data_IF_938904391143
#
_entry.id   IF_938904391143
#
_cell.length_a   1.000
_cell.length_b   1.000
_cell.length_c   1.000
_cell.angle_alpha   90.00
_cell.angle_beta   90.00
_cell.angle_gamma   90.00
#
_symmetry.space_group_name_H-M   'P 1'
#
loop_
_entity.id
_entity.type
_entity.pdbx_description
1 polymer ?
#
# COMPACT_ATOMS: atom_id res chain seq x y z
N UNK A 1 57.32 -78.06 2.47
CA UNK A 1 57.97 -76.58 2.19
C UNK A 1 56.89 -75.45 1.98
N UNK A 2 56.19 -74.82 2.85
CA UNK A 2 55.66 -73.53 2.52
C UNK A 2 55.69 -72.27 2.43
N UNK A 3 55.93 -71.92 2.39
CA UNK A 3 55.99 -70.35 2.55
C UNK A 3 54.86 -69.74 2.42
N UNK A 4 54.19 -68.60 3.78
CA UNK A 4 53.28 -67.81 3.36
C UNK A 4 53.37 -66.76 2.61
N UNK A 5 52.39 -66.06 1.50
CA UNK A 5 51.99 -65.07 1.16
C UNK A 5 51.72 -64.19 1.91
N UNK A 6 52.58 -62.77 2.44
CA UNK A 6 52.19 -61.88 2.78
C UNK A 6 51.29 -60.76 2.28
N UNK A 7 50.09 -60.43 2.58
CA UNK A 7 49.11 -59.55 2.38
C UNK A 7 49.18 -58.32 1.89
N UNK A 8 49.21 -57.82 0.89
CA UNK A 8 49.33 -55.71 0.65
C UNK A 8 48.46 -55.42 1.09
N UNK A 9 48.95 -54.17 1.80
CA UNK A 9 48.08 -53.11 3.00
C UNK A 9 47.77 -51.95 1.78
N UNK A 10 46.38 -51.47 2.17
CA UNK A 10 45.65 -50.61 1.68
C UNK A 10 45.28 -49.31 2.13
N UNK A 11 46.83 -48.52 2.29
CA UNK A 11 46.39 -47.12 2.84
C UNK A 11 47.29 -46.58 2.45
N UNK A 12 47.26 -45.66 1.04
CA UNK A 12 48.38 -44.90 0.66
C UNK A 12 47.17 -43.87 -0.17
N UNK A 13 46.31 -43.20 1.06
CA UNK A 13 45.47 -42.40 -0.26
C UNK A 13 46.16 -41.64 -0.53
N UNK A 14 45.73 -41.62 -1.95
CA UNK A 14 46.64 -40.40 -3.04
C UNK A 14 46.62 -39.36 -2.50
N UNK A 15 47.37 -38.31 -1.39
CA UNK A 15 47.74 -37.31 -1.42
C UNK A 15 47.49 -36.51 -2.70
N UNK A 16 48.00 -36.83 -3.79
CA UNK A 16 47.63 -35.87 -4.90
C UNK A 16 46.15 -35.61 -5.37
N UNK A 17 45.49 -36.80 -5.01
CA UNK A 17 43.86 -36.48 -5.30
C UNK A 17 43.44 -35.90 -4.30
N UNK A 18 43.69 -35.81 -2.87
CA UNK A 18 43.73 -35.05 -1.71
C UNK A 18 43.62 -33.45 -2.21
N UNK A 19 44.95 -33.13 -2.35
CA UNK A 19 45.76 -32.01 -2.72
C UNK A 19 44.82 -30.97 -3.74
N UNK A 20 44.68 -32.06 -5.03
CA UNK A 20 43.66 -31.80 -5.92
C UNK A 20 42.49 -31.62 -5.62
N UNK A 21 41.62 -32.11 -4.80
CA UNK A 21 40.34 -31.93 -4.60
C UNK A 21 40.21 -30.40 -3.18
N UNK A 22 41.24 -30.50 -2.76
CA UNK A 22 41.07 -29.06 -1.76
C UNK A 22 41.82 -27.95 -2.64
N UNK A 23 42.10 -28.01 -3.96
CA UNK A 23 42.68 -26.75 -4.81
C UNK A 23 41.29 -26.29 -5.61
N UNK A 24 40.22 -27.78 -5.83
CA UNK A 24 39.01 -27.19 -6.23
C UNK A 24 38.13 -27.12 -5.44
N UNK A 25 37.70 -27.37 -4.42
CA UNK A 25 37.16 -26.69 -3.50
C UNK A 25 37.81 -25.00 -3.18
N UNK A 26 38.74 -24.82 -3.21
CA UNK A 26 39.35 -23.13 -3.17
C UNK A 26 38.92 -22.94 -4.17
N UNK A 27 39.02 -23.24 -5.80
CA UNK A 27 38.75 -22.68 -6.54
C UNK A 27 37.32 -22.52 -7.35
N UNK A 28 36.11 -23.53 -5.76
CA UNK A 28 34.79 -23.48 -6.67
C UNK A 28 34.21 -21.92 -6.00
N UNK A 29 33.98 -21.29 -6.75
CA UNK A 29 33.13 -20.18 -6.53
C UNK A 29 32.58 -20.41 -5.23
N UNK A 30 32.06 -19.62 -4.24
CA UNK A 30 31.37 -19.73 -2.80
C UNK A 30 29.98 -19.19 -3.73
N UNK A 31 29.12 -20.04 -3.18
CA UNK A 31 27.61 -20.44 -3.76
C UNK A 31 27.13 -18.92 -3.94
N UNK A 32 26.70 -18.40 -4.48
CA UNK A 32 26.45 -16.66 -4.95
C UNK A 32 24.87 -16.25 -3.56
N UNK A 33 24.21 -17.65 -3.65
CA UNK A 33 23.06 -17.84 -2.63
C UNK A 33 23.81 -17.11 -1.18
N UNK A 34 24.76 -17.85 -0.51
CA UNK A 34 25.23 -17.93 0.42
C UNK A 34 25.95 -16.48 1.12
N UNK A 35 26.62 -15.91 -0.10
CA UNK A 35 27.20 -14.30 0.10
C UNK A 35 25.73 -13.33 0.24
N UNK A 36 24.67 -13.56 -0.41
CA UNK A 36 23.23 -12.75 -0.40
C UNK A 36 22.99 -12.58 0.97
N UNK A 37 22.30 -14.21 1.52
CA UNK A 37 22.02 -14.13 2.69
C UNK A 37 22.47 -13.70 3.65
N UNK A 38 23.89 -13.96 3.71
CA UNK A 38 24.66 -12.95 4.51
C UNK A 38 25.07 -11.69 4.85
N UNK A 39 24.78 -11.01 3.75
CA UNK A 39 24.58 -9.24 3.16
C UNK A 39 23.00 -9.14 4.11
N UNK A 40 21.98 -9.38 3.58
CA UNK A 40 20.62 -9.52 3.92
C UNK A 40 20.47 -9.38 5.70
N UNK A 41 21.13 -10.62 6.02
CA UNK A 41 21.10 -10.75 7.51
C UNK A 41 22.03 -9.77 8.53
N UNK A 42 23.18 -8.86 7.67
CA UNK A 42 23.75 -8.17 8.33
C UNK A 42 22.89 -6.46 7.97
N UNK A 43 21.90 -6.43 6.98
CA UNK A 43 21.37 -5.34 6.54
C UNK A 43 19.81 -5.35 7.49
N UNK A 44 19.34 -6.58 7.73
CA UNK A 44 18.19 -6.74 8.18
C UNK A 44 18.19 -5.81 9.62
N UNK A 45 18.99 -5.72 10.90
CA UNK A 45 18.91 -4.76 12.16
C UNK A 45 18.49 -3.41 11.69
N UNK A 46 19.29 -3.17 10.47
CA UNK A 46 19.24 -1.62 9.76
C UNK A 46 18.28 -1.38 8.95
N UNK A 47 17.49 -1.88 8.38
CA UNK A 47 16.12 -2.35 7.72
C UNK A 47 15.21 -2.52 8.73
N UNK A 48 15.15 -2.61 10.13
CA UNK A 48 14.19 -2.81 10.79
C UNK A 48 14.51 -1.48 11.98
N UNK A 49 15.36 -0.60 11.55
CA UNK A 49 15.63 0.61 12.20
C UNK A 49 15.03 1.58 11.59
N UNK A 50 15.12 1.80 10.15
CA UNK A 50 14.21 2.63 9.28
C UNK A 50 13.07 2.27 9.29
N UNK A 51 12.66 1.31 8.78
CA UNK A 51 10.96 0.82 9.61
C UNK A 51 10.28 2.07 10.44
N UNK A 52 11.58 1.48 11.77
CA UNK A 52 10.53 1.83 12.81
C UNK A 52 11.11 3.33 13.05
N UNK A 53 11.89 4.23 12.17
CA UNK A 53 12.12 5.98 11.70
C UNK A 53 10.87 6.33 11.11
N UNK A 54 10.46 5.40 10.57
CA UNK A 54 9.58 5.42 8.96
C UNK A 54 8.00 5.32 9.24
N UNK A 55 7.73 4.37 9.76
CA UNK A 55 6.63 3.78 10.41
C UNK A 55 5.82 5.01 11.09
N UNK A 56 6.30 4.70 12.80
CA UNK A 56 5.57 5.59 14.00
C UNK A 56 6.22 7.01 13.82
N UNK A 57 7.49 7.22 13.20
CA UNK A 57 8.21 8.31 13.22
C UNK A 57 7.71 9.11 12.14
N UNK A 58 7.53 8.74 10.99
CA UNK A 58 6.78 10.01 9.80
C UNK A 58 5.82 9.95 9.34
N UNK A 59 5.46 8.53 9.22
CA UNK A 59 3.96 8.29 8.43
C UNK A 59 2.84 8.29 9.65
N UNK A 60 2.97 8.13 10.90
CA UNK A 60 1.97 7.99 11.64
C UNK A 60 1.80 9.25 12.34
N UNK A 61 2.65 10.46 12.65
CA UNK A 61 2.42 11.63 13.53
C UNK A 61 2.43 12.97 12.07
N UNK A 62 2.45 12.62 10.98
CA UNK A 62 2.35 13.60 10.11
C UNK A 62 0.88 13.56 8.89
N UNK A 63 0.59 14.35 8.03
CA UNK A 63 -0.12 14.16 7.08
C UNK A 63 -0.25 13.48 6.33
N UNK A 64 -0.97 12.71 5.55
CA UNK A 64 -0.29 11.92 3.90
C UNK A 64 0.18 12.54 3.17
N UNK A 65 0.03 14.12 2.97
CA UNK A 65 1.01 15.03 1.87
C UNK A 65 2.19 15.23 2.49
N UNK A 66 2.15 15.46 3.84
CA UNK A 66 3.54 16.12 4.31
C UNK A 66 4.72 14.48 4.55
N UNK A 67 4.06 13.33 4.96
CA UNK A 67 4.68 12.77 4.95
C UNK A 67 5.30 12.16 3.60
N UNK A 68 4.77 12.05 2.47
CA UNK A 68 4.93 11.68 1.00
C UNK A 68 5.97 12.66 0.51
N UNK A 69 5.97 13.65 0.79
CA UNK A 69 6.68 14.85 0.07
C UNK A 69 7.99 14.95 1.42
N UNK A 70 7.98 14.29 2.72
CA UNK A 70 9.15 13.98 2.97
C UNK A 70 9.79 13.19 3.39
N UNK A 71 9.11 11.61 2.43
CA UNK A 71 9.55 10.62 1.86
C UNK A 71 10.50 10.49 0.62
N UNK A 72 9.88 11.82 -0.15
CA UNK A 72 9.96 11.66 -1.84
C UNK A 72 11.98 12.63 -1.56
N UNK A 73 11.64 13.86 -0.60
CA UNK A 73 12.90 14.43 -0.37
C UNK A 73 13.94 13.78 -0.35
N UNK A 74 14.06 13.02 0.84
CA UNK A 74 14.85 11.66 1.63
C UNK A 74 15.26 10.37 0.25
N UNK A 75 13.96 10.36 -0.30
CA UNK A 75 14.65 9.38 -1.40
C UNK A 75 15.68 10.17 -2.23
N UNK A 76 15.39 11.11 -2.57
CA UNK A 76 16.15 12.06 -3.76
C UNK A 76 17.18 12.22 -3.06
N UNK A 77 17.94 12.64 -1.94
CA UNK A 77 18.84 12.99 -1.04
C UNK A 77 19.62 11.73 -1.33
N UNK A 78 19.24 10.41 -0.70
CA UNK A 78 19.71 9.14 -0.97
C UNK A 78 20.53 8.53 -2.11
N UNK A 79 19.14 8.95 -3.17
CA UNK A 79 19.59 8.65 -4.61
C UNK A 79 20.66 9.43 -5.20
N UNK A 80 20.87 10.86 -4.91
CA UNK A 80 21.83 11.55 -5.46
C UNK A 80 22.86 11.36 -4.74
N UNK A 81 23.19 10.97 -3.66
CA UNK A 81 24.01 10.27 -2.40
C UNK A 81 24.94 8.81 -3.23
N UNK A 82 24.16 7.99 -3.63
CA UNK A 82 24.53 6.61 -3.77
C UNK A 82 25.03 6.94 -5.59
N UNK A 83 24.70 7.86 -6.41
CA UNK A 83 25.22 8.11 -7.11
C UNK A 83 26.66 8.90 -7.18
N UNK A 84 26.58 10.14 -6.83
CA UNK A 84 27.94 10.88 -6.83
C UNK A 84 28.09 11.00 -5.42
N UNK A 85 28.63 10.32 -5.00
CA UNK A 85 28.99 10.35 -3.47
C UNK A 85 30.18 11.50 -3.07
N UNK A 86 30.52 12.11 -4.57
CA UNK A 86 32.13 12.70 -3.64
C UNK A 86 31.67 13.99 -4.51
N UNK A 87 30.62 14.17 -4.97
CA UNK A 87 30.14 15.69 -5.01
C UNK A 87 29.61 16.14 -3.77
N UNK A 88 30.35 17.19 -3.26
CA UNK A 88 29.57 18.24 -2.27
C UNK A 88 28.60 18.95 -2.26
N UNK A 89 27.97 18.86 -3.10
CA UNK A 89 26.71 19.56 -3.26
C UNK A 89 25.30 18.88 -2.67
N UNK A 90 25.80 17.18 -2.79
CA UNK A 90 24.90 16.27 -2.14
C UNK A 90 25.35 16.29 -1.13
N UNK A 91 26.60 16.33 -0.78
CA UNK A 91 26.64 15.57 1.05
C UNK A 91 26.19 16.97 1.58
N UNK A 92 25.61 18.03 1.49
CA UNK A 92 25.02 19.03 2.00
C UNK A 92 23.67 19.31 1.95
N UNK A 93 23.25 20.12 3.25
CA UNK A 93 22.02 20.63 3.02
C UNK A 93 21.45 21.62 3.50
N UNK A 94 21.26 22.60 3.32
CA UNK A 94 21.08 24.26 4.50
C UNK A 94 19.60 24.08 4.92
N UNK A 95 19.54 23.72 5.95
CA UNK A 95 17.85 24.31 7.03
C UNK A 95 17.55 25.18 6.41
N UNK A 96 18.07 26.51 6.48
CA UNK A 96 17.17 27.70 5.74
C UNK A 96 16.26 27.38 4.46
N UNK A 97 16.98 26.37 3.59
CA UNK A 97 16.33 26.63 2.10
C UNK A 97 14.64 25.81 2.72
N UNK A 98 13.73 26.91 1.93
CA UNK A 98 12.35 26.58 1.84
C UNK A 98 11.82 25.20 2.01
N UNK A 99 12.53 24.22 0.75
CA UNK A 99 11.61 23.19 0.52
C UNK A 99 12.41 22.40 1.40
N UNK A 100 13.93 22.39 1.84
CA UNK A 100 14.52 21.15 3.13
C UNK A 100 13.58 21.49 4.34
N UNK A 101 13.21 22.64 4.38
CA UNK A 101 12.62 23.25 6.08
C UNK A 101 11.23 22.47 6.15
N UNK A 102 10.36 22.60 4.77
CA UNK A 102 8.82 22.35 4.61
C UNK A 102 8.95 20.80 4.75
N UNK A 103 9.83 19.73 4.65
CA UNK A 103 9.94 18.47 3.91
C UNK A 103 10.60 17.63 4.74
N UNK A 104 11.76 18.48 5.60
CA UNK A 104 12.39 17.60 6.54
C UNK A 104 12.11 18.11 8.14
N UNK A 105 12.54 19.35 8.30
CA UNK A 105 12.45 20.12 9.06
C UNK A 105 10.92 20.06 10.30
N UNK A 106 10.29 20.24 9.24
CA UNK A 106 8.82 20.62 9.98
C UNK A 106 8.11 20.13 10.01
N UNK A 107 7.88 18.85 9.22
CA UNK A 107 7.51 16.69 9.78
C UNK A 107 8.35 16.46 11.16
N UNK A 108 7.42 15.71 11.60
CA UNK A 108 8.18 14.94 13.01
C UNK A 108 9.00 13.58 12.08
N UNK A 109 10.11 13.28 12.79
CA UNK A 109 10.72 11.95 12.26
C UNK A 109 11.60 12.17 10.81
N UNK A 110 11.60 13.33 10.40
CA UNK A 110 12.14 13.65 9.08
C UNK A 110 13.68 13.40 8.87
N UNK A 111 13.41 14.89 9.96
CA UNK A 111 15.46 14.78 10.34
C UNK A 111 16.53 13.93 10.98
N UNK A 112 15.14 13.07 12.17
CA UNK A 112 15.82 11.59 13.10
C UNK A 112 15.99 10.55 11.55
N UNK A 113 15.22 10.34 10.41
CA UNK A 113 15.65 9.93 9.93
C UNK A 113 17.09 10.28 8.80
N UNK A 114 17.07 11.34 8.56
CA UNK A 114 18.39 11.72 7.96
C UNK A 114 19.23 12.08 8.97
N UNK A 115 19.69 12.27 9.99
CA UNK A 115 20.56 11.43 10.79
C UNK A 115 21.19 10.44 10.83
N UNK A 116 20.00 9.07 11.06
CA UNK A 116 20.65 7.96 10.96
C UNK A 116 20.95 7.73 9.25
N UNK A 117 20.73 8.55 8.34
CA UNK A 117 21.44 7.88 7.14
C UNK A 117 23.09 8.43 7.13
N UNK A 118 23.60 9.24 8.11
CA UNK A 118 24.53 9.75 8.33
C UNK A 118 24.80 11.22 8.19
N UNK A 119 23.74 11.95 8.19
CA UNK A 119 23.83 13.43 8.05
C UNK A 119 24.23 13.98 9.58
N UNK A 120 25.01 14.76 9.78
CA UNK A 120 25.21 15.65 11.53
C UNK A 120 24.74 17.10 10.88
N UNK A 121 24.41 17.79 11.78
CA UNK A 121 24.40 19.15 12.34
C UNK A 121 25.57 19.73 12.64
N UNK A 122 25.97 20.90 11.37
CA UNK A 122 27.28 21.27 11.45
C UNK A 122 26.81 23.18 11.45
N UNK A 123 27.50 24.33 11.97
CA UNK A 123 27.91 25.68 11.50
C UNK A 123 28.71 25.77 10.24
N UNK A 124 28.32 26.23 9.88
CA UNK A 124 29.88 27.34 8.30
C UNK A 124 29.08 28.60 8.25
N UNK A 125 29.67 29.22 8.50
CA UNK A 125 29.25 30.82 8.13
C UNK A 125 28.14 31.44 9.16
N UNK A 126 27.92 30.89 10.21
CA UNK A 126 26.53 30.84 10.96
C UNK A 126 25.54 30.42 10.28
N UNK A 127 25.60 29.81 9.42
CA UNK A 127 24.14 28.99 8.90
C UNK A 127 24.50 27.82 9.68
N UNK A 128 23.06 27.28 9.62
CA UNK A 128 23.02 25.92 10.52
C UNK A 128 22.96 25.06 9.04
N UNK A 129 23.63 24.33 8.95
CA UNK A 129 23.49 22.92 7.20
C UNK A 129 23.61 21.65 8.12
N UNK A 130 23.47 20.32 7.51
CA UNK A 130 23.42 19.07 7.72
C UNK A 130 24.49 18.53 6.56
N UNK A 131 25.65 17.84 7.21
CA UNK A 131 26.47 17.30 6.33
C UNK A 131 26.52 15.77 6.38
N UNK A 132 26.57 15.25 5.35
CA UNK A 132 26.85 13.88 4.97
C UNK A 132 28.14 13.47 5.56
N UNK A 133 28.59 12.47 6.43
CA UNK A 133 29.63 11.89 6.34
C UNK A 133 29.95 10.45 5.82
N UNK A 134 30.88 10.12 5.13
CA UNK A 134 31.28 9.18 4.33
C UNK A 134 31.59 7.76 5.19
N UNK A 135 31.15 7.29 5.36
CA UNK A 135 31.41 5.79 6.05
C UNK A 135 30.56 4.97 5.25
N UNK A 136 31.33 3.48 5.38
CA UNK A 136 31.03 2.28 5.19
C UNK A 136 29.66 2.04 5.11
N UNK A 137 29.80 2.32 7.17
CA UNK A 137 28.21 2.12 7.63
C UNK A 137 27.29 2.86 6.90
N UNK A 138 27.46 3.99 6.71
CA UNK A 138 26.09 5.44 6.40
C UNK A 138 25.77 4.56 4.95
N UNK A 139 27.06 4.06 3.83
CA UNK A 139 26.73 3.75 2.52
C UNK A 139 25.63 2.70 2.79
N UNK A 140 25.74 1.96 3.49
CA UNK A 140 25.21 0.48 3.66
C UNK A 140 23.84 1.24 3.57
N UNK A 141 24.13 1.87 4.95
CA UNK A 141 22.77 2.36 5.60
C UNK A 141 21.81 3.09 4.50
N UNK A 142 22.10 4.17 3.46
CA UNK A 142 21.66 4.64 2.50
C UNK A 142 21.05 3.73 1.35
N UNK A 143 21.72 2.24 1.16
CA UNK A 143 21.73 1.30 -0.22
C UNK A 143 19.81 1.00 0.68
N UNK A 144 20.02 0.18 1.83
CA UNK A 144 18.89 -0.03 2.48
C UNK A 144 17.46 0.45 2.80
N UNK A 145 18.25 1.97 3.13
CA UNK A 145 17.06 3.32 3.45
C UNK A 145 16.51 3.50 2.08
N UNK A 146 16.98 3.34 0.79
CA UNK A 146 16.74 3.56 -0.01
C UNK A 146 15.69 2.83 -0.94
N UNK A 147 15.92 1.52 -0.19
CA UNK A 147 14.86 0.51 -0.83
C UNK A 147 13.69 0.78 0.02
N UNK A 148 13.66 0.57 1.73
CA UNK A 148 12.81 1.24 2.35
C UNK A 148 11.97 2.08 1.28
N UNK A 149 12.38 3.31 1.30
CA UNK A 149 11.91 4.71 0.86
C UNK A 149 11.05 3.83 -0.42
N UNK A 150 11.65 3.62 -1.22
CA UNK A 150 10.69 3.39 -2.43
C UNK A 150 9.94 2.18 -2.47
N UNK A 151 9.97 1.37 -1.68
CA UNK A 151 8.61 0.20 -1.16
C UNK A 151 7.62 1.16 -0.48
N UNK A 152 7.44 2.46 0.25
CA UNK A 152 6.66 3.49 0.72
C UNK A 152 6.42 3.93 -0.26
N UNK A 153 6.99 4.44 -1.07
CA UNK A 153 6.54 5.56 -2.00
C UNK A 153 5.39 4.60 -2.69
N UNK A 154 5.89 3.11 -3.25
CA UNK A 154 5.13 2.40 -4.61
C UNK A 154 3.97 2.09 -3.80
N UNK A 155 4.02 1.43 -2.42
CA UNK A 155 2.73 1.28 -1.77
C UNK A 155 1.40 2.61 -1.19
N UNK A 156 1.96 3.36 -1.18
CA UNK A 156 1.35 4.78 -0.99
C UNK A 156 0.62 5.30 -2.32
N UNK A 157 1.41 4.77 -3.87
CA UNK A 157 1.25 5.63 -5.18
C UNK A 157 0.08 4.36 -5.46
N UNK A 158 0.44 3.39 -5.23
CA UNK A 158 -0.89 2.40 -4.93
C UNK A 158 -2.04 2.17 -4.35
N UNK A 159 -1.67 2.82 -3.12
CA UNK A 159 -3.39 3.07 -2.83
C UNK A 159 -4.22 3.83 -3.07
N UNK A 160 -3.06 5.12 -3.60
CA UNK A 160 -3.77 5.98 -3.78
C UNK A 160 -4.39 6.16 -5.44
N UNK A 161 -3.95 5.25 -6.01
CA UNK A 161 -4.57 4.78 -7.16
C UNK A 161 -5.97 3.98 -7.12
N UNK A 162 -5.65 2.93 -6.08
CA UNK A 162 -6.91 2.50 -6.26
C UNK A 162 -8.25 2.81 -5.59
N UNK A 163 -7.97 4.22 -4.68
CA UNK A 163 -8.61 4.84 -3.89
C UNK A 163 -9.59 5.88 -5.21
N UNK A 164 -8.26 6.12 -6.35
CA UNK A 164 -9.16 7.19 -7.23
C UNK A 164 -10.34 6.43 -8.38
N UNK A 165 -9.66 5.09 -8.31
CA UNK A 165 -10.58 3.85 -9.36
C UNK A 165 -11.79 3.75 -8.62
N UNK A 166 -11.71 3.69 -7.38
CA UNK A 166 -13.09 3.54 -7.12
C UNK A 166 -13.67 4.10 -6.91
N UNK A 167 -13.30 5.63 -6.41
CA UNK A 167 -14.53 7.11 -6.40
C UNK A 167 -14.70 7.26 -7.97
N UNK A 168 -13.92 6.77 -9.21
CA UNK A 168 -14.36 6.60 -10.24
C UNK A 168 -15.27 6.01 -10.76
N UNK A 169 -15.04 4.55 -10.12
CA UNK A 169 -16.56 3.70 -10.50
C UNK A 169 -17.62 3.92 -9.64
N UNK A 170 -17.23 4.58 -8.36
CA UNK A 170 -18.60 4.93 -8.09
C UNK A 170 -19.81 6.17 -8.63
N UNK A 171 -18.79 7.08 -8.78
CA UNK A 171 -19.21 7.99 -9.72
C UNK A 171 -19.77 7.65 -10.75
N UNK A 172 -19.60 6.76 -11.91
CA UNK A 172 -19.66 6.17 -12.73
C UNK A 172 -21.04 5.36 -12.83
N UNK A 173 -21.54 4.72 -11.42
CA UNK A 173 -22.15 3.95 -11.21
C UNK A 173 -23.69 4.54 -10.84
N UNK A 174 -23.28 5.66 -10.11
CA UNK A 174 -24.60 7.02 -10.15
C UNK A 174 -24.84 7.49 -11.33
N UNK A 175 -24.30 7.61 -11.87
CA UNK A 175 -24.58 8.63 -13.46
C UNK A 175 -25.22 7.30 -14.39
N UNK A 176 -24.90 6.15 -14.32
CA UNK A 176 -25.62 5.13 -15.09
C UNK A 176 -26.82 4.78 -14.20
N UNK A 177 -26.89 4.63 -13.12
CA UNK A 177 -28.26 4.47 -12.46
C UNK A 177 -29.00 5.82 -13.02
N UNK A 178 -28.87 6.79 -12.33
CA UNK A 178 -29.63 8.21 -12.71
C UNK A 178 -30.24 7.87 -14.49
N UNK A 179 -29.52 7.67 -15.31
CA UNK A 179 -29.81 8.07 -16.64
C UNK A 179 -31.06 6.42 -17.13
N UNK A 180 -30.58 5.64 -16.47
CA UNK A 180 -31.14 4.26 -16.57
C UNK A 180 -32.37 4.33 -15.61
N UNK A 181 -32.67 4.90 -14.42
CA UNK A 181 -34.02 5.18 -14.13
C UNK A 181 -34.64 5.85 -15.29
N UNK A 182 -34.01 7.35 -15.69
CA UNK A 182 -34.50 8.36 -16.85
C UNK A 182 -34.99 7.50 -18.04
N UNK A 183 -34.43 6.90 -18.44
CA UNK A 183 -34.77 5.94 -19.97
C UNK A 183 -36.11 5.37 -19.40
N UNK A 184 -36.31 4.28 -17.95
CA UNK A 184 -37.22 3.37 -17.17
C UNK A 184 -38.64 4.35 -17.32
N UNK A 185 -38.02 5.52 -16.81
CA UNK A 185 -39.77 6.89 -17.05
C UNK A 185 -40.02 6.93 -18.35
N UNK A 186 -39.37 7.33 -19.24
CA UNK A 186 -40.11 7.32 -20.74
C UNK A 186 -40.51 6.13 -21.52
N UNK A 187 -40.06 4.56 -20.89
CA UNK A 187 -40.37 3.41 -21.26
C UNK A 187 -41.83 3.49 -21.11
N UNK A 188 -42.13 3.84 -19.53
CA UNK A 188 -42.97 3.40 -18.64
C UNK A 188 -44.68 4.70 -19.50
N UNK A 189 -43.95 6.01 -19.65
CA UNK A 189 -44.99 6.68 -20.51
C UNK A 189 -45.09 6.07 -21.38
N UNK A 190 -44.20 5.76 -22.59
CA UNK A 190 -44.84 5.06 -23.79
C UNK A 190 -45.60 4.33 -23.75
N UNK A 191 -45.28 3.05 -22.61
CA UNK A 191 -46.29 2.24 -22.44
C UNK A 191 -47.64 2.31 -22.05
N UNK A 192 -47.44 3.65 -21.11
CA UNK A 192 -48.86 3.91 -20.72
C UNK A 192 -49.60 4.36 -21.87
N UNK A 193 -49.09 5.07 -22.82
CA UNK A 193 -49.64 5.63 -23.82
C UNK A 193 -50.59 4.87 -25.18
N UNK A 194 -49.08 3.94 -24.99
CA UNK A 194 -49.55 2.89 -26.06
C UNK A 194 -51.22 1.99 -25.80
N UNK A 195 -50.67 2.11 -24.51
CA UNK A 195 -51.76 1.10 -23.81
C UNK A 195 -53.12 2.22 -23.69
N UNK A 196 -53.22 2.97 -23.26
CA UNK A 196 -54.31 3.66 -23.68
C UNK A 196 -54.91 4.27 -25.09
N UNK A 197 -54.09 4.28 -26.09
CA UNK A 197 -54.41 4.27 -27.39
C UNK A 197 -54.98 2.87 -28.10
N UNK A 198 -54.47 1.68 -27.06
CA UNK A 198 -55.49 0.16 -27.60
C UNK A 198 -56.31 0.40 -27.18
N UNK A 199 -56.34 1.02 -25.76
CA UNK A 199 -58.34 0.77 -25.45
C UNK A 199 -59.53 1.79 -25.77
N UNK A 200 -58.60 2.96 -26.58
CA UNK A 200 -59.79 3.86 -26.85
C UNK A 200 -59.92 3.28 -28.50
N UNK A 201 -59.30 2.29 -28.88
CA UNK A 201 -59.48 1.45 -30.34
C UNK A 201 -60.54 0.07 -29.85
N UNK A 202 -60.35 -0.64 -29.04
CA UNK A 202 -60.81 -1.57 -28.36
C UNK A 202 -61.95 -1.98 -27.79
N UNK A 203 -62.35 -0.57 -27.05
CA UNK A 203 -63.04 -0.02 -26.54
C UNK A 203 -62.94 -0.25 -25.15
N UNK A 204 -63.18 0.61 -23.85
CA UNK A 204 -62.80 -0.05 -22.51
C UNK A 204 -63.92 -1.22 -22.36
N UNK A 205 -63.25 -1.90 -21.39
CA UNK A 205 -63.87 -3.14 -21.28
C UNK A 205 -65.09 -2.52 -19.83
N UNK A 206 -66.09 -2.68 -20.39
CA UNK A 206 -67.25 -2.11 -19.42
C UNK A 206 -67.67 -2.96 -18.42
N UNK A 207 -67.31 -4.15 -18.42
CA UNK A 207 -67.20 -5.48 -16.83
C UNK A 207 -66.34 -5.23 -15.93
N UNK A 208 -66.18 -4.52 -14.59
CA UNK A 208 -65.95 -4.55 -13.80
C UNK A 208 -65.46 -6.14 -13.63
N UNK A 209 -64.60 -6.69 -13.71
CA UNK A 209 -63.70 -8.29 -13.54
C UNK A 209 -63.89 -8.38 -12.43
N UNK A 210 -64.36 -9.12 -11.80
CA UNK A 210 -64.12 -9.91 -10.32
C UNK A 210 -62.90 -9.54 -9.96
N UNK A 211 -62.25 -8.81 -8.61
CA UNK A 211 -61.24 -9.22 -8.46
C UNK A 211 -61.08 -10.68 -7.91
N UNK A 212 -59.99 -11.12 -8.16
CA UNK A 212 -59.85 -12.46 -7.87
C UNK A 212 -59.91 -12.63 -6.42
N UNK A 213 -60.59 -13.09 -5.87
CA UNK A 213 -60.93 -13.49 -4.40
C UNK A 213 -59.21 -14.39 -4.08
N UNK A 214 -58.14 -13.44 -3.44
CA UNK A 214 -57.41 -14.37 -2.63
C UNK A 214 -57.61 -15.23 -1.29
N UNK A 215 -57.52 -16.18 -1.84
CA UNK A 215 -57.56 -17.16 -1.10
C UNK A 215 -56.29 -17.64 -0.25
N UNK A 216 -56.73 -16.88 0.98
CA UNK A 216 -55.83 -17.04 2.11
C UNK A 216 -55.66 -18.58 2.32
N UNK A 217 -54.35 -19.28 1.91
CA UNK A 217 -54.16 -20.34 2.18
C UNK A 217 -54.31 -20.48 3.46
N UNK A 218 -54.89 -21.93 4.39
CA UNK A 218 -54.67 -21.86 5.77
C UNK A 218 -53.26 -21.92 6.83
N UNK A 219 -52.80 -21.40 7.47
CA UNK A 219 -51.96 -21.61 8.45
C UNK A 219 -50.90 -22.59 8.25
N UNK A 220 -49.71 -21.93 8.24
CA UNK A 220 -48.19 -22.21 8.22
C UNK A 220 -47.92 -23.99 9.12
N UNK A 221 -47.29 -24.78 8.87
CA UNK A 221 -47.10 -26.04 9.83
C UNK A 221 -45.71 -24.55 10.67
N UNK A 222 -45.99 -25.52 11.90
CA UNK A 222 -45.17 -24.34 12.71
C UNK A 222 -43.85 -25.18 12.86
N UNK A 223 -42.97 -25.23 12.78
CA UNK A 223 -41.49 -25.46 12.40
C UNK A 223 -40.98 -25.22 14.02
N UNK A 224 -40.86 -25.99 14.78
CA UNK A 224 -40.32 -26.42 15.94
C UNK A 224 -39.02 -26.61 15.59
N UNK A 225 -38.37 -24.97 16.02
CA UNK A 225 -36.64 -25.09 15.66
C UNK A 225 -35.84 -25.43 17.22
N UNK A 226 -36.10 -26.91 17.83
CA UNK A 226 -34.92 -27.28 18.93
C UNK A 226 -33.59 -26.71 18.92
N UNK A 227 -33.26 -25.86 18.93
CA UNK A 227 -31.75 -25.06 18.77
C UNK A 227 -31.47 -24.78 20.10
N UNK A 228 -30.50 -25.19 20.97
CA UNK A 228 -29.94 -24.81 21.75
C UNK A 228 -28.69 -23.48 21.87
N UNK A 229 -28.51 -22.63 22.59
CA UNK A 229 -27.80 -21.49 23.29
C UNK A 229 -26.96 -21.18 21.36
N UNK A 230 -26.71 -19.60 22.14
CA UNK A 230 -25.38 -18.94 22.01
C UNK A 230 -25.69 -17.79 21.96
N UNK A 231 -25.79 -16.90 22.88
CA UNK A 231 -25.54 -15.42 23.04
C UNK A 231 -24.11 -14.67 22.47
N UNK A 232 -23.76 -14.02 22.18
CA UNK A 232 -23.34 -12.68 21.78
C UNK A 232 -23.86 -11.17 21.47
N UNK A 233 -23.55 -10.68 22.45
CA UNK A 233 -23.62 -9.18 22.69
C UNK A 233 -23.90 -8.09 21.91
N UNK A 234 -25.00 -7.40 22.64
CA UNK A 234 -25.57 -5.86 22.25
C UNK A 234 -24.77 -5.08 21.03
N UNK A 235 -25.87 -4.09 20.54
CA UNK A 235 -25.38 -3.15 20.87
C UNK A 235 -26.40 -1.83 21.22
N UNK A 236 -26.24 -1.34 22.04
CA UNK A 236 -26.90 -0.24 22.68
C UNK A 236 -26.22 0.82 22.59
N UNK A 237 -26.71 1.96 21.56
CA UNK A 237 -26.71 3.09 21.54
C UNK A 237 -27.41 3.92 19.96
N UNK A 238 -28.68 4.66 20.30
CA UNK A 238 -29.38 5.66 19.67
C UNK A 238 -28.34 6.09 18.85
N UNK A 239 -29.27 6.01 17.45
CA UNK A 239 -28.85 7.22 16.24
C UNK A 239 -30.01 7.99 16.25
N UNK A 240 -29.63 9.18 17.05
CA UNK A 240 -30.94 10.23 16.34
C UNK A 240 -30.97 10.74 15.13
N UNK A 241 -32.23 10.99 14.49
CA UNK A 241 -32.49 11.08 13.00
C UNK A 241 -32.36 13.14 13.20
N UNK A 242 -31.81 13.75 12.56
CA UNK A 242 -32.21 14.59 12.67
C UNK A 242 -31.91 14.85 10.87
N UNK A 243 -33.29 15.79 10.29
CA UNK A 243 -33.53 15.82 9.18
C UNK A 243 -33.81 17.42 8.75
N UNK A 244 -32.65 17.85 7.83
CA UNK A 244 -33.17 19.13 7.81
C UNK A 244 -32.31 19.41 6.82
N UNK A 245 -32.15 19.52 4.88
CA UNK A 245 -33.37 19.97 4.58
C UNK A 245 -32.85 21.48 3.97
N UNK A 246 -32.38 21.83 2.95
CA UNK A 246 -32.27 23.05 1.93
C UNK A 246 -31.89 22.81 0.56
N UNK A 247 -32.58 22.78 -0.49
CA UNK A 247 -32.03 23.21 -1.54
C UNK A 247 -31.58 24.57 -1.69
N UNK A 248 -30.71 25.06 -2.58
CA UNK A 248 -30.26 26.48 -3.01
C UNK A 248 -28.86 26.32 -4.26
N UNK A 249 -29.81 25.89 -5.83
CA UNK A 249 -29.67 26.22 -6.89
C UNK A 249 -29.19 27.27 -7.21
N UNK A 250 -28.18 27.77 -7.91
CA UNK A 250 -28.46 28.90 -9.25
C UNK A 250 -27.68 30.23 -8.40
N UNK A 251 -26.82 30.65 -8.74
CA UNK A 251 -26.63 31.38 -9.97
C UNK A 251 -25.41 31.89 -10.54
N UNK A 252 -24.80 31.37 -11.62
CA UNK A 252 -23.78 32.05 -12.52
C UNK A 252 -23.65 33.50 -12.74
N UNK A 253 -23.11 34.44 -12.73
CA UNK A 253 -23.10 35.93 -13.46
C UNK A 253 -21.74 36.34 -13.77
N UNK A 254 -21.76 36.66 -14.58
CA UNK A 254 -19.94 36.93 -15.67
C UNK A 254 -20.75 38.56 -15.61
N UNK A 255 -19.70 39.47 -15.69
CA UNK A 255 -19.29 40.50 -16.07
C UNK A 255 -17.67 40.77 -15.14
#
# INVERSE_FOLDING_TARGET
>A
MSTPSSPQSPRQADHNRVAEAALKRIAQPVNPGETDELRYEHERPIRQKFRRLLDPGIIRDNSEADAKRALSVLLKLTENLLSDPENPKFQEFKSTNSTIKRSLIEPKGAIEFAIELGFRATIQDFQPKYVWHSSSENLTALRVARDILKDHIELATAKEERAALSQQLAKTAKTAAVQNALLAFEDDRKRRKALDERMKREGYPTTPTKAPTTVIPPASPRFSIQGEGQTLGTPSARRGFVHEGEDATVADYED
#
